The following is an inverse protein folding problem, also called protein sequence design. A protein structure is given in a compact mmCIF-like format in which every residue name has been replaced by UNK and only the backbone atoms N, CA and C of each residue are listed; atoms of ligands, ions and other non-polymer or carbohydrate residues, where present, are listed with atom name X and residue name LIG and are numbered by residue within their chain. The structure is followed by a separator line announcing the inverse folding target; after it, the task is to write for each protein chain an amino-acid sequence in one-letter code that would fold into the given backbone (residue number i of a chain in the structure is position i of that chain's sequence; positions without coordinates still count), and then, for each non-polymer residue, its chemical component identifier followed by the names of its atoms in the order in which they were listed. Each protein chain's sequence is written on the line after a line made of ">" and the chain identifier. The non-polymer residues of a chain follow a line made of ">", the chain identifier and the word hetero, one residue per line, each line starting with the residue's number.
data_IF_837031591336
#
_entry.id   IF_837031591336
#
_cell.length_a   1.000
_cell.length_b   1.000
_cell.length_c   1.000
_cell.angle_alpha   90.00
_cell.angle_beta   90.00
_cell.angle_gamma   90.00
#
_symmetry.space_group_name_H-M   'P 1'
#
loop_
_entity.id
_entity.type
_entity.pdbx_description
1 polymer ?
#
# COMPACT_ATOMS: atom_id res chain seq x y z
N UNK A 1 -19.15 22.48 -28.61
CA UNK A 1 -19.35 21.35 -27.57
C UNK A 1 -18.32 20.22 -27.59
N UNK A 2 -18.05 19.71 -29.17
CA UNK A 2 -17.30 18.67 -29.88
C UNK A 2 -16.23 18.60 -28.92
N UNK A 3 -14.99 19.76 -29.52
CA UNK A 3 -13.65 19.75 -28.32
C UNK A 3 -13.59 19.74 -27.21
N UNK A 4 -14.58 20.52 -26.58
CA UNK A 4 -14.60 20.81 -25.24
C UNK A 4 -14.24 19.10 -24.42
N UNK A 5 -15.67 18.28 -25.20
CA UNK A 5 -15.79 16.79 -24.72
C UNK A 5 -14.62 16.36 -25.39
N UNK A 6 -14.00 16.22 -26.08
CA UNK A 6 -12.75 15.70 -26.98
C UNK A 6 -11.72 15.86 -25.92
N UNK A 7 -11.52 16.87 -25.34
CA UNK A 7 -10.24 17.16 -24.02
C UNK A 7 -10.42 16.82 -22.78
N UNK A 8 -11.49 17.42 -22.21
CA UNK A 8 -12.67 16.22 -20.89
C UNK A 8 -12.14 14.84 -21.02
N UNK A 9 -12.02 13.91 -22.25
CA UNK A 9 -12.32 12.77 -22.51
C UNK A 9 -11.16 12.12 -22.54
N UNK A 10 -10.01 13.16 -23.04
CA UNK A 10 -8.48 12.80 -23.42
C UNK A 10 -7.82 13.16 -21.48
N UNK A 11 -8.34 14.20 -21.10
CA UNK A 11 -7.62 14.08 -19.44
C UNK A 11 -7.96 13.33 -18.47
N UNK A 12 -9.46 12.55 -18.74
CA UNK A 12 -10.04 11.33 -18.00
C UNK A 12 -9.25 10.37 -18.61
N UNK A 13 -8.94 10.13 -19.54
CA UNK A 13 -7.95 8.69 -20.01
C UNK A 13 -6.87 8.63 -19.49
N UNK A 14 -5.77 10.24 -19.67
CA UNK A 14 -4.55 10.26 -19.00
C UNK A 14 -4.17 10.22 -17.76
N UNK A 15 -5.50 10.61 -16.91
CA UNK A 15 -5.69 10.07 -15.36
C UNK A 15 -5.48 8.93 -15.13
N UNK A 16 -6.86 7.96 -15.90
CA UNK A 16 -6.83 6.37 -15.89
C UNK A 16 -5.27 5.88 -15.76
N UNK A 17 -4.83 6.03 -17.17
CA UNK A 17 -3.23 5.80 -17.08
C UNK A 17 -2.40 5.73 -16.31
N UNK A 18 -2.61 6.86 -15.41
CA UNK A 18 -1.31 7.02 -14.67
C UNK A 18 -1.76 6.19 -13.53
N UNK A 19 -3.22 5.71 -13.34
CA UNK A 19 -3.59 5.05 -12.05
C UNK A 19 -2.84 3.22 -12.31
N UNK A 20 -1.37 2.80 -12.38
CA UNK A 20 -1.10 1.77 -12.86
C UNK A 20 -0.79 1.02 -11.23
N UNK A 21 -2.19 0.34 -11.37
CA UNK A 21 -2.40 -0.83 -9.73
C UNK A 21 -1.32 -1.39 -9.98
N UNK A 22 -0.38 -0.58 -8.94
CA UNK A 22 0.61 -1.67 -8.76
C UNK A 22 0.22 -3.03 -7.50
N UNK A 23 0.53 -3.79 -8.26
CA UNK A 23 -0.19 -5.11 -7.71
C UNK A 23 0.35 -5.76 -6.44
N UNK A 24 -0.52 -5.12 -5.23
CA UNK A 24 -0.13 -5.17 -4.10
C UNK A 24 0.36 -6.44 -3.64
N UNK A 25 1.81 -6.52 -3.02
CA UNK A 25 2.47 -7.83 -2.31
C UNK A 25 2.10 -7.55 -0.98
N UNK A 26 1.61 -8.69 -0.52
CA UNK A 26 1.80 -8.85 1.22
C UNK A 26 2.81 -9.49 1.52
N UNK A 27 3.63 -9.10 1.99
CA UNK A 27 5.11 -9.19 3.09
C UNK A 27 3.99 -9.89 4.30
N UNK A 28 4.26 -11.46 4.31
CA UNK A 28 4.13 -12.10 5.46
C UNK A 28 4.75 -12.50 6.36
N UNK A 29 4.84 -11.32 7.75
CA UNK A 29 6.35 -11.72 8.54
C UNK A 29 5.99 -12.31 9.77
N UNK A 30 6.55 -13.51 10.32
CA UNK A 30 6.34 -14.23 11.55
C UNK A 30 7.68 -13.64 11.98
N UNK A 31 6.81 -12.74 13.61
CA UNK A 31 7.89 -12.47 14.67
C UNK A 31 8.07 -13.49 15.32
N UNK A 32 9.31 -13.35 16.47
CA UNK A 32 9.77 -14.27 17.41
C UNK A 32 9.60 -13.45 18.50
N UNK A 33 9.41 -12.22 18.51
CA UNK A 33 8.82 -11.45 19.55
C UNK A 33 7.27 -11.31 19.75
N UNK A 34 6.88 -11.27 21.21
CA UNK A 34 5.79 -11.31 22.27
C UNK A 34 5.02 -10.73 21.57
N UNK A 35 3.82 -10.87 21.26
CA UNK A 35 2.85 -9.64 20.74
C UNK A 35 2.46 -8.80 21.90
N UNK A 36 2.84 -8.90 23.16
CA UNK A 36 2.72 -7.73 23.89
C UNK A 36 3.64 -6.43 24.33
N UNK A 37 5.03 -7.15 23.53
CA UNK A 37 6.51 -6.29 23.63
C UNK A 37 5.93 -5.15 22.92
N UNK A 38 6.75 -4.23 22.93
CA UNK A 38 6.66 -2.25 22.50
C UNK A 38 7.35 -2.26 21.03
N UNK A 39 7.95 -3.50 20.82
CA UNK A 39 8.95 -3.44 20.01
C UNK A 39 8.05 -4.15 18.43
N UNK A 40 7.12 -4.77 19.40
CA UNK A 40 5.36 -5.05 17.86
C UNK A 40 5.16 -4.16 17.82
N UNK A 41 5.00 -3.20 18.37
CA UNK A 41 4.23 -2.18 18.22
C UNK A 41 5.15 -1.07 16.41
N UNK A 42 6.85 -0.93 17.20
CA UNK A 42 7.62 -0.55 16.25
C UNK A 42 7.16 -0.96 14.65
N UNK A 43 7.48 -2.44 14.72
CA UNK A 43 7.22 -3.41 13.59
C UNK A 43 6.42 -2.86 12.91
N UNK A 44 5.08 -2.83 13.43
CA UNK A 44 3.90 -2.46 12.93
C UNK A 44 3.96 -1.07 12.19
N UNK A 45 4.69 -0.08 13.21
CA UNK A 45 4.96 1.32 12.47
C UNK A 45 5.71 1.37 11.45
N UNK A 46 6.66 0.61 11.70
CA UNK A 46 7.57 0.31 10.05
C UNK A 46 6.60 -0.39 8.98
N UNK A 47 6.01 -0.97 9.13
CA UNK A 47 5.18 -1.83 7.63
C UNK A 47 4.00 -1.06 7.55
N UNK A 48 4.16 0.00 8.19
CA UNK A 48 2.77 1.16 7.84
C UNK A 48 3.33 2.03 7.27
N UNK A 49 4.56 2.74 7.67
CA UNK A 49 4.98 4.10 7.07
C UNK A 49 5.55 3.27 5.30
N UNK A 50 5.84 1.99 5.16
CA UNK A 50 6.36 1.67 3.65
C UNK A 50 5.01 1.58 3.34
N UNK A 51 4.22 0.74 3.51
CA UNK A 51 2.88 0.90 2.89
C UNK A 51 2.36 2.29 2.41
N UNK A 52 2.36 3.48 3.01
CA UNK A 52 2.55 4.94 2.99
C UNK A 52 3.17 5.54 1.59
N UNK A 53 4.61 5.41 2.05
CA UNK A 53 5.12 5.67 1.07
C UNK A 53 5.76 5.10 -0.20
N UNK A 54 4.71 3.58 -0.30
CA UNK A 54 4.41 3.12 -1.71
C UNK A 54 3.25 2.67 -2.22
N UNK A 55 2.50 3.74 -1.39
CA UNK A 55 1.07 3.75 -2.65
C UNK A 55 0.10 2.39 -2.28
N UNK A 56 0.87 1.51 -1.07
CA UNK A 56 0.31 0.19 -0.89
C UNK A 56 0.36 -0.66 -1.55
N UNK A 57 1.38 -0.57 -2.40
CA UNK A 57 1.58 -1.57 -3.37
C UNK A 57 2.65 -2.22 -2.72
N UNK A 58 3.40 -1.97 -1.09
CA UNK A 58 3.96 -3.06 -0.18
C UNK A 58 2.84 -2.96 0.51
N UNK A 59 2.42 -4.17 1.27
CA UNK A 59 2.12 -4.19 2.49
C UNK A 59 3.10 -5.18 3.52
N UNK A 60 2.58 -5.04 4.81
CA UNK A 60 3.31 -5.71 5.71
C UNK A 60 2.09 -6.49 6.48
N UNK A 61 2.05 -7.90 6.94
CA UNK A 61 1.18 -8.56 8.03
C UNK A 61 2.10 -9.07 8.80
N UNK A 62 2.21 -8.77 10.21
CA UNK A 62 3.03 -8.77 11.17
C UNK A 62 2.02 -9.94 11.85
N UNK A 63 2.73 -11.20 11.98
CA UNK A 63 2.47 -12.52 12.66
C UNK A 63 2.83 -12.49 14.24
N UNK A 64 2.63 -12.11 15.26
CA UNK A 64 3.18 -12.56 16.43
C UNK A 64 3.38 -13.63 16.40
N UNK A 65 4.23 -14.30 17.68
CA UNK A 65 4.82 -15.51 18.19
C UNK A 65 3.89 -16.28 18.51
N UNK A 66 4.12 -17.45 18.31
CA UNK A 66 3.07 -18.71 18.58
C UNK A 66 2.11 -18.54 18.13
N UNK A 67 1.58 -17.53 17.34
CA UNK A 67 0.43 -18.02 16.13
C UNK A 67 0.85 -19.42 15.04
#
# INVERSE_FOLDING_TARGET
>A
MKKLLTVVFGLVALIGFSITSANAKTLKCQTVISAKADEVKMLKDFGNDVTALTNGSIKFEIMPAGT
#
